data_IF_144176346762
#
_entry.id   IF_144176346762
#
_cell.length_a   1.000
_cell.length_b   1.000
_cell.length_c   1.000
_cell.angle_alpha   90.00
_cell.angle_beta   90.00
_cell.angle_gamma   90.00
#
_symmetry.space_group_name_H-M   'P 1'
#
loop_
_entity.id
_entity.type
_entity.pdbx_description
1 polymer ?
#
# COMPACT_ATOMS: atom_id res chain seq x y z
N UNK A 1 12.37 22.15 -43.24
CA UNK A 1 12.15 22.95 -42.35
C UNK A 1 13.43 23.43 -41.51
N UNK A 2 13.94 24.19 -41.47
CA UNK A 2 15.72 24.60 -40.69
C UNK A 2 15.06 23.64 -39.10
N UNK A 3 17.04 22.88 -39.22
CA UNK A 3 17.26 22.11 -37.96
C UNK A 3 17.42 22.97 -37.25
N UNK A 4 16.85 24.07 -36.43
CA UNK A 4 17.44 24.62 -35.35
C UNK A 4 17.98 23.68 -33.78
N UNK A 5 19.72 23.43 -34.44
CA UNK A 5 20.21 22.51 -33.42
C UNK A 5 20.79 23.48 -32.29
N UNK A 6 19.79 22.96 -30.91
CA UNK A 6 19.97 23.27 -29.77
C UNK A 6 21.07 22.69 -29.09
N UNK A 7 22.21 23.08 -29.11
CA UNK A 7 23.33 22.46 -27.94
C UNK A 7 22.52 22.87 -26.52
N UNK A 8 22.58 21.38 -25.88
CA UNK A 8 22.30 21.59 -24.72
C UNK A 8 23.42 20.70 -23.55
N UNK A 9 24.08 21.52 -22.79
CA UNK A 9 25.03 20.93 -22.49
C UNK A 9 24.97 20.14 -20.94
N UNK A 10 25.01 19.05 -20.81
CA UNK A 10 24.69 18.28 -19.24
C UNK A 10 26.05 18.23 -18.48
N UNK A 11 25.86 18.11 -17.37
CA UNK A 11 27.16 17.41 -16.42
C UNK A 11 27.04 16.07 -16.13
N UNK A 12 27.33 15.14 -16.02
CA UNK A 12 27.90 13.98 -16.35
C UNK A 12 28.81 13.32 -14.51
N UNK A 13 28.83 12.77 -14.28
CA UNK A 13 29.98 12.16 -13.36
C UNK A 13 31.19 11.53 -14.60
N UNK A 14 32.35 11.31 -14.02
CA UNK A 14 33.57 10.92 -14.93
C UNK A 14 33.26 9.03 -15.22
N UNK A 15 32.64 8.50 -14.43
CA UNK A 15 32.76 7.24 -14.67
C UNK A 15 31.65 6.94 -15.30
N UNK A 16 30.41 7.17 -15.47
CA UNK A 16 29.71 7.44 -16.58
C UNK A 16 30.42 7.94 -17.92
N UNK A 17 30.93 9.07 -17.87
CA UNK A 17 31.27 9.56 -18.87
C UNK A 17 32.05 8.66 -19.48
N UNK A 18 32.90 7.99 -19.04
CA UNK A 18 34.07 7.15 -19.30
C UNK A 18 33.02 5.61 -20.19
N UNK A 19 32.01 5.03 -19.17
CA UNK A 19 31.43 3.91 -19.78
C UNK A 19 30.62 4.20 -21.29
N UNK A 20 30.08 5.76 -21.27
CA UNK A 20 29.21 5.98 -22.18
C UNK A 20 30.37 6.26 -23.31
N UNK A 21 31.52 6.75 -22.80
CA UNK A 21 32.80 6.68 -24.50
C UNK A 21 33.12 5.10 -24.67
N UNK A 22 32.98 4.00 -24.01
CA UNK A 22 33.21 3.19 -24.00
C UNK A 22 32.63 2.24 -25.00
N UNK A 23 30.92 2.53 -24.90
CA UNK A 23 30.08 2.17 -25.62
C UNK A 23 30.44 3.05 -26.91
N UNK A 24 30.62 3.98 -27.34
CA UNK A 24 30.48 4.81 -28.39
C UNK A 24 31.69 4.64 -29.28
N UNK A 25 32.66 3.92 -28.59
CA UNK A 25 34.02 3.57 -29.55
C UNK A 25 33.79 2.05 -29.70
N UNK A 26 33.14 1.10 -29.75
CA UNK A 26 32.48 -0.16 -29.29
C UNK A 26 31.89 -0.13 -30.54
N UNK A 27 30.90 0.82 -30.96
CA UNK A 27 30.03 1.11 -31.96
C UNK A 27 30.36 2.13 -33.01
N UNK A 28 31.75 2.81 -33.43
CA UNK A 28 32.18 3.53 -34.02
C UNK A 28 30.72 4.86 -34.13
N UNK A 29 30.49 5.00 -33.22
CA UNK A 29 29.46 6.03 -33.21
C UNK A 29 30.07 7.36 -32.13
N UNK A 30 29.64 8.44 -32.99
CA UNK A 30 29.92 9.41 -32.16
C UNK A 30 29.41 9.93 -30.72
N UNK A 31 29.71 10.21 -29.25
CA UNK A 31 29.18 10.22 -28.00
C UNK A 31 27.59 10.97 -28.28
N UNK A 32 27.65 12.06 -28.63
CA UNK A 32 26.15 13.03 -29.21
C UNK A 32 25.49 11.98 -30.05
N UNK A 33 25.44 10.58 -30.72
CA UNK A 33 24.86 9.91 -31.32
C UNK A 33 24.52 9.05 -30.23
N UNK A 34 25.29 8.38 -29.65
CA UNK A 34 24.83 7.26 -28.43
C UNK A 34 23.44 8.27 -27.45
N UNK A 35 23.90 9.60 -27.21
CA UNK A 35 22.52 10.05 -26.48
C UNK A 35 21.57 10.56 -27.33
N UNK A 36 21.84 11.08 -28.68
CA UNK A 36 20.73 11.20 -28.94
C UNK A 36 19.61 9.66 -29.36
N UNK A 37 19.94 8.91 -29.57
CA UNK A 37 19.38 7.54 -30.01
C UNK A 37 18.52 6.94 -28.57
N UNK A 38 19.46 7.55 -27.51
CA UNK A 38 19.25 6.91 -26.14
C UNK A 38 17.56 7.81 -25.99
N UNK A 39 17.66 9.15 -25.70
CA UNK A 39 16.64 9.69 -26.08
C UNK A 39 15.28 10.02 -27.06
N UNK A 40 15.77 9.60 -28.38
CA UNK A 40 15.18 9.15 -29.19
C UNK A 40 13.99 8.14 -28.82
N UNK A 41 14.70 6.66 -28.54
CA UNK A 41 13.90 5.65 -27.78
C UNK A 41 13.44 5.75 -26.35
N UNK A 42 13.65 6.80 -25.56
CA UNK A 42 12.84 7.42 -24.31
C UNK A 42 11.99 7.81 -25.17
N UNK A 43 11.68 9.11 -25.40
CA UNK A 43 10.55 9.87 -26.04
C UNK A 43 9.72 8.80 -27.07
N UNK A 44 9.85 7.89 -27.83
CA UNK A 44 9.20 6.94 -28.67
C UNK A 44 8.04 5.73 -27.54
N UNK A 45 8.77 5.84 -26.72
CA UNK A 45 8.18 4.58 -25.53
C UNK A 45 7.69 5.47 -24.50
N UNK A 46 7.60 7.30 -24.86
CA UNK A 46 7.04 7.27 -23.43
C UNK A 46 7.24 7.43 -21.97
N UNK A 47 9.19 7.01 -22.15
CA UNK A 47 9.64 6.47 -20.91
C UNK A 47 9.44 5.20 -20.44
N UNK A 48 8.90 4.11 -21.54
CA UNK A 48 8.37 2.82 -21.07
C UNK A 48 10.02 2.43 -21.43
N UNK A 49 11.21 2.24 -21.07
CA UNK A 49 12.08 1.35 -21.55
C UNK A 49 12.79 0.99 -20.32
N UNK A 50 13.01 -0.65 -20.83
CA UNK A 50 13.47 -1.34 -19.93
C UNK A 50 14.78 -1.98 -20.46
N UNK A 51 15.89 -1.73 -19.57
CA UNK A 51 17.35 -2.30 -19.70
C UNK A 51 17.44 -3.53 -19.34
N UNK A 52 17.15 -4.49 -19.80
CA UNK A 52 17.84 -5.57 -19.37
C UNK A 52 18.79 -6.38 -19.49
N UNK A 53 19.18 -6.95 -19.46
CA UNK A 53 21.01 -8.07 -19.52
C UNK A 53 20.12 -8.75 -20.52
N UNK A 54 21.31 -9.30 -21.38
CA UNK A 54 21.05 -9.89 -22.39
C UNK A 54 20.89 -11.45 -22.21
N UNK A 55 21.41 -11.76 -21.03
CA UNK A 55 21.08 -13.04 -20.97
C UNK A 55 19.42 -13.26 -19.98
N UNK A 56 18.85 -12.06 -19.25
CA UNK A 56 17.65 -11.83 -19.36
C UNK A 56 16.47 -12.15 -20.62
N UNK A 57 16.89 -10.98 -21.40
CA UNK A 57 16.28 -10.87 -23.14
C UNK A 57 16.49 -11.85 -23.23
N UNK A 58 17.41 -13.29 -23.84
CA UNK A 58 17.31 -14.25 -24.09
C UNK A 58 16.34 -15.56 -23.44
N UNK A 59 16.46 -14.99 -22.40
CA UNK A 59 15.67 -16.19 -21.42
C UNK A 59 13.80 -15.30 -21.69
N UNK A 60 13.79 -14.68 -22.12
CA UNK A 60 12.02 -13.55 -22.62
C UNK A 60 11.87 -13.92 -23.81
N UNK A 61 12.74 -13.81 -24.63
CA UNK A 61 12.87 -14.25 -26.11
C UNK A 61 12.74 -15.45 -26.76
N UNK A 62 13.24 -16.50 -25.60
CA UNK A 62 14.20 -17.84 -26.28
C UNK A 62 12.97 -19.24 -25.95
N UNK A 63 12.44 -18.97 -24.83
CA UNK A 63 12.02 -20.40 -24.43
C UNK A 63 10.15 -20.39 -24.41
N UNK A 64 9.69 -20.66 -25.98
CA UNK A 64 8.55 -21.33 -25.60
C UNK A 64 6.88 -20.69 -24.79
N UNK A 65 6.31 -20.16 -25.54
CA UNK A 65 5.16 -20.11 -25.46
C UNK A 65 4.48 -18.92 -25.08
N UNK A 66 3.22 -18.24 -26.15
CA UNK A 66 2.58 -16.98 -26.63
C UNK A 66 1.86 -16.90 -25.51
N UNK A 67 1.34 -15.32 -25.23
CA UNK A 67 0.04 -14.78 -25.02
C UNK A 67 0.02 -14.60 -23.18
N UNK A 68 1.05 -13.65 -22.63
CA UNK A 68 0.40 -12.84 -21.36
C UNK A 68 1.67 -11.46 -22.23
N UNK A 69 1.03 -10.32 -22.62
CA UNK A 69 1.71 -9.19 -22.22
C UNK A 69 1.60 -8.68 -20.95
N UNK A 70 3.18 -9.30 -19.94
CA UNK A 70 3.02 -8.56 -18.91
C UNK A 70 3.26 -6.90 -18.68
N UNK A 71 1.94 -6.53 -18.93
CA UNK A 71 1.95 -5.00 -18.95
C UNK A 71 2.31 -4.62 -17.61
N UNK A 72 3.03 -3.64 -17.64
CA UNK A 72 3.27 -2.42 -15.90
C UNK A 72 2.22 -1.79 -15.86
N UNK A 73 1.93 -1.71 -14.86
CA UNK A 73 2.51 -2.36 -13.58
C UNK A 73 1.82 -3.83 -13.35
N UNK A 74 3.25 -4.94 -12.92
CA UNK A 74 2.07 -6.30 -13.46
C UNK A 74 1.09 -6.38 -12.61
N UNK A 75 0.50 -6.65 -13.65
CA UNK A 75 -1.22 -7.73 -13.08
C UNK A 75 -1.44 -9.00 -13.00
N UNK A 76 -1.79 -9.08 -11.63
CA UNK A 76 -2.02 -10.58 -11.27
C UNK A 76 -3.23 -10.74 -11.63
N UNK A 77 -3.94 -11.58 -12.53
CA UNK A 77 -5.04 -12.41 -12.49
C UNK A 77 -5.40 -13.22 -11.05
N UNK A 78 -6.47 -12.52 -10.43
CA UNK A 78 -6.62 -13.53 -9.15
C UNK A 78 -8.72 -14.11 -9.48
N UNK A 79 -9.18 -15.55 -9.23
CA UNK A 79 -9.91 -16.13 -9.51
C UNK A 79 -10.82 -15.14 -8.47
N UNK A 80 -11.78 -15.34 -9.32
CA UNK A 80 -13.63 -14.73 -8.13
C UNK A 80 -13.72 -15.49 -6.94
N UNK A 81 -13.33 -16.54 -6.89
CA UNK A 81 -13.19 -17.15 -5.53
C UNK A 81 -12.73 -16.28 -4.32
N UNK A 82 -11.90 -16.13 -4.78
CA UNK A 82 -10.91 -15.16 -3.77
C UNK A 82 -11.10 -14.18 -3.44
N UNK A 83 -11.74 -13.40 -4.40
CA UNK A 83 -12.28 -12.08 -4.37
C UNK A 83 -13.47 -12.37 -3.01
N UNK A 84 -14.45 -12.49 -3.48
CA UNK A 84 -15.81 -13.43 -3.25
C UNK A 84 -15.53 -13.50 -1.56
N UNK A 85 -14.31 -14.31 -1.29
CA UNK A 85 -13.93 -15.40 0.01
C UNK A 85 -13.57 -14.09 1.27
N UNK A 86 -12.56 -13.38 0.43
CA UNK A 86 -12.13 -11.92 0.73
C UNK A 86 -13.39 -10.83 1.86
N UNK A 87 -14.49 -10.38 0.42
CA UNK A 87 -15.45 -9.37 1.06
C UNK A 87 -16.06 -10.31 1.89
N UNK A 88 -16.08 -11.65 1.60
CA UNK A 88 -17.06 -12.08 3.18
C UNK A 88 -16.55 -12.03 4.33
N UNK A 89 -15.02 -12.15 4.23
CA UNK A 89 -13.95 -12.37 5.66
C UNK A 89 -14.26 -10.55 5.82
N UNK A 90 -14.00 -9.75 5.16
CA UNK A 90 -14.32 -8.30 5.19
C UNK A 90 -15.66 -8.05 6.20
N UNK A 91 -16.35 -8.63 5.24
CA UNK A 91 -18.26 -8.64 6.46
C UNK A 91 -18.04 -9.05 7.48
N UNK A 92 -18.12 -9.73 7.38
CA UNK A 92 -17.63 -10.84 8.82
C UNK A 92 -16.78 -10.36 10.20
N UNK A 93 -15.39 -9.86 9.63
CA UNK A 93 -14.75 -8.80 10.61
C UNK A 93 -15.51 -7.86 10.95
N UNK A 94 -16.11 -6.87 10.21
CA UNK A 94 -16.31 -5.56 10.27
C UNK A 94 -17.91 -5.95 11.28
N UNK A 95 -18.71 -7.15 11.21
CA UNK A 95 -19.64 -7.06 11.82
C UNK A 95 -19.14 -7.95 13.43
N UNK A 96 -18.31 -8.35 13.23
CA UNK A 96 -17.17 -8.95 14.52
C UNK A 96 -16.99 -7.75 15.53
N UNK A 97 -16.25 -6.47 15.29
CA UNK A 97 -16.39 -5.01 15.68
C UNK A 97 -17.37 -4.40 15.97
N UNK A 98 -18.39 -4.61 15.06
CA UNK A 98 -19.57 -4.01 15.68
C UNK A 98 -20.07 -4.80 16.84
N UNK A 99 -20.08 -5.85 16.89
CA UNK A 99 -20.43 -6.73 18.58
C UNK A 99 -19.59 -6.36 19.72
N UNK A 100 -17.98 -6.20 19.77
CA UNK A 100 -17.32 -6.19 20.34
C UNK A 100 -17.78 -4.89 20.81
N UNK A 101 -18.05 -3.63 19.77
CA UNK A 101 -18.00 -1.96 20.50
C UNK A 101 -19.82 -2.08 21.26
N UNK A 102 -20.47 -2.65 20.94
CA UNK A 102 -21.88 -3.16 21.56
C UNK A 102 -21.41 -3.83 22.62
N UNK A 103 -20.94 -4.68 22.64
CA UNK A 103 -20.76 -5.20 24.81
C UNK A 103 -20.18 -4.67 25.29
N UNK A 104 -18.69 -3.77 24.29
CA UNK A 104 -18.20 -2.52 25.32
C UNK A 104 -18.86 -2.02 26.03
N UNK A 105 -20.01 -1.06 25.23
CA UNK A 105 -21.17 -0.31 25.24
C UNK A 105 -21.61 -0.55 26.71
N UNK A 106 -22.30 -1.80 26.79
CA UNK A 106 -23.16 -2.87 27.54
C UNK A 106 -22.75 -2.74 29.11
N UNK A 107 -21.22 -3.21 29.26
CA UNK A 107 -20.31 -3.33 30.20
C UNK A 107 -19.78 -1.63 30.50
N UNK A 108 -19.60 -0.37 30.10
CA UNK A 108 -19.69 0.31 30.40
C UNK A 108 -20.89 0.96 30.71
N UNK A 109 -22.36 0.82 30.49
CA UNK A 109 -23.75 1.00 31.09
C UNK A 109 -23.82 0.46 32.19
N UNK A 110 -23.02 -0.81 32.23
CA UNK A 110 -23.37 -1.52 33.70
C UNK A 110 -22.19 -1.22 35.09
N UNK A 111 -21.05 -0.69 34.28
CA UNK A 111 -20.36 -0.11 35.33
C UNK A 111 -20.65 1.34 36.04
N UNK A 112 -21.19 2.40 35.05
CA UNK A 112 -21.87 2.97 35.45
C UNK A 112 -23.28 3.11 36.23
N UNK A 113 -23.87 2.28 35.87
CA UNK A 113 -24.86 2.00 37.05
C UNK A 113 -24.38 1.21 38.69
N UNK A 114 -23.45 0.45 38.27
CA UNK A 114 -23.24 0.26 39.78
C UNK A 114 -22.16 1.60 40.68
N UNK A 115 -21.30 2.12 39.82
CA UNK A 115 -20.77 3.47 40.19
C UNK A 115 -21.85 4.56 40.67
N UNK A 116 -23.54 4.75 39.89
CA UNK A 116 -24.46 5.26 40.75
C UNK A 116 -25.01 4.55 41.82
N UNK A 117 -24.67 3.19 41.47
CA UNK A 117 -25.89 2.62 42.90
C UNK A 117 -24.56 2.71 44.04
N UNK A 118 -23.45 2.57 43.85
CA UNK A 118 -22.15 2.52 45.40
C UNK A 118 -22.30 3.80 46.15
N UNK A 119 -23.15 4.86 45.34
CA UNK A 119 -23.14 5.92 46.52
C UNK A 119 -24.77 5.93 47.16
N UNK A 120 -25.59 4.77 46.38
CA UNK A 120 -26.84 4.79 47.39
C UNK A 120 -26.98 3.54 48.19
N UNK A 121 -25.61 3.27 48.99
CA UNK A 121 -25.45 2.20 49.56
C UNK A 121 -25.86 2.50 51.40
N UNK A 122 -27.28 2.48 51.59
CA UNK A 122 -27.69 2.66 52.84
C UNK A 122 -27.12 1.21 53.75
N UNK A 123 -26.27 1.57 54.51
CA UNK A 123 -26.00 0.67 55.41
C UNK A 123 -26.68 0.13 56.81
N UNK A 124 -27.41 -1.25 56.36
CA UNK A 124 -28.42 -1.81 57.06
C UNK A 124 -28.20 -1.67 58.45
N UNK A 125 -27.29 -1.34 59.48
CA UNK A 125 -26.59 -0.55 60.53
C UNK A 125 -27.59 0.33 61.21
N UNK A 126 -27.74 1.47 60.06
CA UNK A 126 -28.07 2.90 60.12
C UNK A 126 -29.62 3.26 59.79
N UNK A 127 -30.15 1.63 59.42
CA UNK A 127 -31.62 1.52 59.65
C UNK A 127 -32.19 0.45 60.86
N UNK A 128 -31.39 0.21 61.93
CA UNK A 128 -31.94 -0.62 63.06
C UNK A 128 -32.14 0.35 64.46
N UNK A 129 -31.56 1.46 63.79
CA UNK A 129 -31.54 2.51 64.72
C UNK A 129 -32.99 3.80 64.96
N UNK A 130 -33.57 3.67 63.53
CA UNK A 130 -35.05 4.16 63.80
C UNK A 130 -36.23 3.19 64.34
N UNK A 131 -36.00 1.89 64.25
CA UNK A 131 -37.43 1.16 64.26
C UNK A 131 -37.38 1.29 66.27
N UNK A 132 -36.38 1.80 67.02
CA UNK A 132 -36.63 1.85 68.10
C UNK A 132 -37.88 2.78 68.82
N UNK A 133 -38.50 3.80 67.80
CA UNK A 133 -39.01 4.77 68.28
C UNK A 133 -40.75 4.84 67.84
N UNK A 134 -41.23 4.18 67.19
CA UNK A 134 -42.55 3.66 66.99
C UNK A 134 -43.35 2.68 68.04
N UNK A 135 -43.59 3.45 69.33
CA UNK A 135 -44.18 3.38 70.24
C UNK A 135 -45.85 3.57 69.83
N UNK A 136 -46.58 2.65 69.27
CA UNK A 136 -47.98 1.95 69.56
C UNK A 136 -48.66 2.27 70.58
N UNK A 137 -49.35 3.31 70.68
CA UNK A 137 -50.35 3.90 71.82
C UNK A 137 -51.79 4.26 71.10
#
# INVERSE_FOLDING_TARGET
MGNKNKTISFRVNEDAFEALQAIAEERDISLSAVFRDYVDRLVEHDGQVEVVPEDELEARTGGAGADEEISFPPTVEVPKRFIREHERLELEAEHLREQLDEYKGYVNDLQDRLEDEEDEVLLLDELDDEDESYQLR
#
